data_IF_627358115793
#
_entry.id   IF_627358115793
#
_cell.length_a   1.000
_cell.length_b   1.000
_cell.length_c   1.000
_cell.angle_alpha   90.00
_cell.angle_beta   90.00
_cell.angle_gamma   90.00
#
_symmetry.space_group_name_H-M   'P 1'
#
loop_
_entity.id
_entity.type
_entity.pdbx_description
1 polymer ?
#
# COMPACT_ATOMS: atom_id res chain seq x y z
N UNK A 1 9.62 16.36 6.79
CA UNK A 1 9.68 15.02 6.50
C UNK A 1 8.91 14.51 5.86
N UNK A 2 8.51 15.39 4.48
CA UNK A 2 7.26 14.58 3.10
C UNK A 2 8.31 13.94 2.41
N UNK A 3 9.67 13.93 2.76
CA UNK A 3 10.22 13.43 0.82
C UNK A 3 10.47 11.63 0.66
N UNK A 4 10.02 11.20 2.50
CA UNK A 4 10.80 9.33 2.33
C UNK A 4 9.53 9.08 1.31
N UNK A 5 8.00 9.16 1.27
CA UNK A 5 7.33 8.55 0.49
C UNK A 5 7.03 9.21 -1.07
N UNK A 6 7.89 9.61 -1.56
CA UNK A 6 7.80 10.21 -3.21
C UNK A 6 8.13 9.09 -3.92
N UNK A 7 7.81 9.36 -5.04
CA UNK A 7 7.79 8.22 -6.43
C UNK A 7 9.23 8.20 -6.73
N UNK A 8 10.03 8.99 -6.50
CA UNK A 8 11.66 9.30 -6.72
C UNK A 8 12.41 8.30 -5.89
N UNK A 9 11.97 8.23 -4.47
CA UNK A 9 12.90 6.92 -3.57
C UNK A 9 11.67 5.73 -3.55
N UNK A 10 10.83 5.41 -4.49
CA UNK A 10 10.34 4.43 -4.59
C UNK A 10 10.89 3.09 -5.38
N UNK A 11 11.46 2.18 -4.44
CA UNK A 11 12.38 1.41 -5.44
C UNK A 11 11.08 0.14 -6.27
N UNK A 12 9.95 -0.59 -5.19
CA UNK A 12 9.33 -1.13 -5.57
C UNK A 12 8.02 -1.02 -5.55
N UNK A 13 6.93 -1.09 -6.27
CA UNK A 13 5.40 -0.90 -5.82
C UNK A 13 4.68 -2.30 -6.81
N UNK A 14 3.76 -3.16 -5.39
CA UNK A 14 2.98 -4.33 -6.10
C UNK A 14 1.64 -3.36 -5.87
N UNK A 15 0.71 -4.45 -6.45
CA UNK A 15 -0.55 -3.40 -6.35
C UNK A 15 -1.50 -4.39 -6.61
N UNK A 16 -2.74 -4.62 -5.64
CA UNK A 16 -3.48 -5.65 -5.98
C UNK A 16 -5.32 -4.73 -5.80
N UNK A 17 -5.67 -5.19 -6.57
CA UNK A 17 -7.76 -4.77 -6.65
C UNK A 17 -8.17 -5.78 -6.17
N UNK A 18 -9.14 -5.08 -5.29
CA UNK A 18 -10.29 -5.98 -5.04
C UNK A 18 -11.60 -5.48 -4.94
N UNK A 19 -12.63 -5.73 -6.30
CA UNK A 19 -13.75 -5.07 -6.70
C UNK A 19 -14.79 -5.36 -5.47
N UNK A 20 -14.86 -3.82 -5.04
CA UNK A 20 -16.15 -4.09 -4.40
C UNK A 20 -17.08 -2.41 -4.41
N UNK A 21 -18.14 -1.92 -3.36
CA UNK A 21 -18.64 -0.97 -3.11
C UNK A 21 -17.37 0.39 -2.13
N UNK A 22 -17.18 1.57 -2.03
CA UNK A 22 -16.06 1.74 -1.00
C UNK A 22 -16.71 2.96 -0.98
N UNK A 23 -17.95 3.45 -1.11
CA UNK A 23 -19.06 4.56 -0.57
C UNK A 23 -20.34 4.64 -0.70
N UNK A 24 -20.96 4.76 0.46
CA UNK A 24 -22.74 5.43 0.15
C UNK A 24 -22.68 6.35 1.03
N UNK A 25 -24.00 6.63 1.42
CA UNK A 25 -24.95 8.31 1.35
C UNK A 25 -23.83 8.37 2.74
N UNK A 26 -23.73 7.85 3.59
CA UNK A 26 -23.27 7.34 5.01
C UNK A 26 -21.73 7.64 5.44
N UNK A 27 -21.13 7.28 3.96
CA UNK A 27 -19.87 7.41 4.02
C UNK A 27 -18.79 6.23 3.52
N UNK A 28 -17.26 5.87 3.57
CA UNK A 28 -16.94 4.81 3.08
C UNK A 28 -17.34 3.77 3.99
N UNK A 29 -17.44 2.64 3.15
CA UNK A 29 -17.54 1.25 3.59
C UNK A 29 -16.74 0.38 3.75
N UNK A 30 -16.55 -0.52 4.56
CA UNK A 30 -15.67 -1.19 5.27
C UNK A 30 -15.22 -1.95 3.42
N UNK A 31 -13.87 -2.63 3.78
CA UNK A 31 -12.57 -3.21 2.64
C UNK A 31 -13.59 -4.43 2.35
N UNK A 32 -13.64 -5.24 1.57
CA UNK A 32 -13.89 -6.68 1.83
C UNK A 32 -13.22 -7.23 2.29
N UNK A 33 -13.32 -8.55 2.95
CA UNK A 33 -12.56 -9.57 3.34
C UNK A 33 -11.50 -10.24 2.58
N UNK A 34 -11.11 -10.08 1.37
CA UNK A 34 -10.33 -10.60 0.70
C UNK A 34 -9.14 -9.87 0.88
N UNK A 35 -9.50 -8.41 0.90
CA UNK A 35 -8.60 -7.33 0.82
C UNK A 35 -8.12 -7.02 2.00
N UNK A 36 -8.72 -7.12 3.13
CA UNK A 36 -8.02 -7.05 4.54
C UNK A 36 -7.32 -8.28 4.65
N UNK A 37 -7.44 -10.08 4.31
CA UNK A 37 -6.88 -10.91 4.75
C UNK A 37 -5.36 -10.47 3.84
N UNK A 38 -5.27 -9.98 2.20
CA UNK A 38 -4.07 -9.34 1.54
C UNK A 38 -3.36 -8.82 2.47
N UNK A 39 -4.15 -7.66 2.83
CA UNK A 39 -3.05 -6.63 3.59
C UNK A 39 -2.40 -7.30 4.96
N UNK A 40 -3.37 -8.31 5.68
CA UNK A 40 -2.46 -9.11 6.38
C UNK A 40 -1.31 -10.19 6.14
N UNK A 41 -1.65 -10.84 5.26
CA UNK A 41 -0.86 -11.72 4.95
C UNK A 41 0.46 -10.42 4.35
N UNK A 42 0.28 -10.24 3.48
CA UNK A 42 1.76 -9.21 3.59
C UNK A 42 2.61 -8.32 4.63
N UNK A 43 1.69 -8.19 5.40
CA UNK A 43 2.61 -7.52 7.01
C UNK A 43 2.72 -8.84 7.68
N UNK A 44 2.09 -9.66 7.63
CA UNK A 44 3.10 -11.00 8.59
C UNK A 44 4.11 -11.65 7.42
N UNK A 45 4.14 -11.59 6.14
CA UNK A 45 5.18 -11.75 5.31
C UNK A 45 6.13 -10.41 5.18
N UNK A 46 6.02 -10.27 3.84
CA UNK A 46 6.57 -8.89 3.11
C UNK A 46 7.09 -8.22 4.53
N UNK A 47 6.49 -7.62 4.92
CA UNK A 47 6.87 -6.39 6.05
C UNK A 47 8.14 -7.19 7.05
N UNK A 48 8.19 -8.35 7.15
CA UNK A 48 8.94 -9.38 8.11
C UNK A 48 10.48 -9.97 7.53
N UNK A 49 10.30 -9.83 6.65
CA UNK A 49 11.53 -10.20 5.55
C UNK A 49 12.69 -9.64 5.81
N UNK A 50 13.92 -9.90 5.60
CA UNK A 50 15.01 -8.96 6.31
C UNK A 50 15.44 -8.11 4.62
N UNK A 51 15.13 -6.72 4.83
CA UNK A 51 15.64 -5.75 3.92
C UNK A 51 16.99 -5.43 4.40
N UNK A 52 17.37 -4.09 3.47
CA UNK A 52 18.58 -3.47 2.97
C UNK A 52 18.32 -2.58 4.62
N UNK A 53 19.07 -2.05 5.00
CA UNK A 53 19.20 -0.88 6.36
C UNK A 53 17.94 0.08 5.84
N UNK A 54 18.85 0.61 4.74
CA UNK A 54 17.96 1.96 4.47
C UNK A 54 16.72 1.76 3.51
N UNK A 55 16.10 0.41 3.41
CA UNK A 55 14.90 -0.04 2.93
C UNK A 55 13.77 0.60 3.95
N UNK A 56 12.85 1.16 3.39
CA UNK A 56 11.35 1.73 3.79
C UNK A 56 10.36 0.68 3.61
N UNK A 57 9.69 -0.37 3.80
CA UNK A 57 8.56 -1.05 3.13
C UNK A 57 7.72 -0.81 3.78
N UNK A 58 6.51 -0.52 3.16
CA UNK A 58 5.27 -0.38 3.72
C UNK A 58 4.18 -1.28 3.21
N UNK A 59 2.99 -1.31 4.01
CA UNK A 59 1.65 -2.27 3.39
C UNK A 59 0.65 -1.15 3.67
N UNK A 60 -0.52 -0.87 2.21
CA UNK A 60 -1.76 0.11 2.94
C UNK A 60 -2.46 -0.62 2.20
N UNK A 61 -4.32 -0.13 2.83
CA UNK A 61 -5.43 -0.50 2.27
C UNK A 61 -5.96 0.83 1.97
N UNK A 62 -6.68 1.13 0.93
CA UNK A 62 -7.23 2.10 0.43
C UNK A 62 -8.24 1.76 -0.78
N UNK A 63 -9.60 2.58 -0.53
CA UNK A 63 -10.36 2.67 -1.42
C UNK A 63 -10.05 3.51 -3.01
N UNK A 64 -10.12 3.01 -3.98
CA UNK A 64 -9.80 3.37 -5.35
C UNK A 64 -10.60 3.62 -6.41
N UNK A 65 -10.64 3.65 -7.55
CA UNK A 65 -11.00 3.12 -8.67
C UNK A 65 -10.38 2.91 -9.86
N UNK A 66 -10.11 1.64 -10.31
CA UNK A 66 -9.10 0.76 -11.42
C UNK A 66 -9.76 0.26 -12.38
N UNK A 67 -9.55 1.00 -13.74
CA UNK A 67 -10.79 0.51 -15.17
C UNK A 67 -11.85 1.29 -14.82
N UNK A 68 -12.62 2.18 -14.06
CA UNK A 68 -13.88 2.71 -14.18
C UNK A 68 -14.55 1.43 -12.99
N UNK A 69 -14.15 0.98 -12.22
CA UNK A 69 -14.38 0.19 -10.83
C UNK A 69 -14.45 0.44 -10.26
N UNK A 70 -14.94 0.55 -9.49
CA UNK A 70 -14.96 1.09 -7.88
C UNK A 70 -14.23 -0.28 -7.24
N UNK A 71 -12.99 0.03 -6.06
CA UNK A 71 -13.17 -1.37 -5.55
C UNK A 71 -11.88 -0.51 -3.94
N UNK A 72 -11.22 -1.63 -3.71
CA UNK A 72 -10.32 -1.13 -2.40
C UNK A 72 -9.11 -1.93 -3.22
N UNK A 73 -7.63 -0.67 -2.91
CA UNK A 73 -6.55 -1.34 -3.27
C UNK A 73 -5.59 -1.88 -2.39
N UNK A 74 -4.84 -2.63 -2.50
CA UNK A 74 -3.35 -2.99 -1.21
C UNK A 74 -2.53 -2.69 -1.95
N UNK A 75 -1.49 -2.35 -1.65
CA UNK A 75 -0.02 -1.66 -1.93
C UNK A 75 0.65 -2.26 -0.96
N UNK A 76 1.40 -3.23 -1.53
CA UNK A 76 2.92 -3.08 -1.07
C UNK A 76 3.97 -2.19 -2.04
N UNK A 77 4.97 -1.59 -1.10
CA UNK A 77 5.95 -0.62 -1.11
C UNK A 77 7.12 -0.57 -0.78
N UNK A 78 8.18 -0.37 -1.48
CA UNK A 78 9.77 -0.20 -0.93
C UNK A 78 9.91 0.66 -1.18
N UNK A 79 10.94 1.76 -0.46
CA UNK A 79 11.38 3.20 -0.46
C UNK A 79 13.00 2.80 -0.08
N UNK A 80 14.07 3.85 -0.70
CA UNK A 80 14.78 3.68 -0.02
C UNK A 80 15.33 5.54 0.36
N UNK A 81 15.83 5.75 1.57
CA UNK A 81 16.01 6.47 2.20
C UNK A 81 17.18 6.82 1.81
N UNK A 82 16.70 8.04 1.06
CA UNK A 82 18.17 8.90 0.43
C UNK A 82 18.88 9.35 1.62
N UNK A 83 19.64 9.00 2.26
CA UNK A 83 20.72 10.14 2.94
C UNK A 83 21.10 10.97 2.53
N UNK A 84 20.58 12.38 2.79
CA UNK A 84 21.15 13.61 2.51
C UNK A 84 22.88 13.57 2.74
N UNK A 85 23.74 13.74 1.21
CA UNK A 85 24.96 14.25 1.92
C UNK A 85 24.84 15.68 2.53
N UNK A 86 25.89 15.98 3.63
CA UNK A 86 25.58 17.20 3.87
C UNK A 86 25.52 18.42 3.90
#
# INVERSE_FOLDING_TARGET
MERLFSKENRISSFTWFFPAPTRNERGILPAPHEAVEKKEELKEGWLKEKGHPQEFRCVSLAPTTANGQAGYQVRAETFIQATREN
#
